data_IF_485739773748
#
_entry.id   IF_485739773748
#
_cell.length_a   1.000
_cell.length_b   1.000
_cell.length_c   1.000
_cell.angle_alpha   90.00
_cell.angle_beta   90.00
_cell.angle_gamma   90.00
#
_symmetry.space_group_name_H-M   'P 1'
#
loop_
_entity.id
_entity.type
_entity.pdbx_description
1 polymer ?
#
# COMPACT_ATOMS: atom_id res chain seq x y z
N UNK A 1 25.92 6.69 -4.46
CA UNK A 1 24.20 5.94 -4.96
C UNK A 1 24.63 6.21 -6.70
N UNK A 2 24.59 4.35 -7.14
CA UNK A 2 25.01 3.95 -8.27
C UNK A 2 23.43 3.27 -8.71
N UNK A 3 23.33 3.43 -9.93
CA UNK A 3 22.20 3.13 -11.10
C UNK A 3 22.40 1.54 -11.39
N UNK A 4 21.95 0.60 -11.08
CA UNK A 4 22.44 -0.61 -11.21
C UNK A 4 21.93 -1.23 -12.30
N UNK A 5 19.86 -0.81 -12.89
CA UNK A 5 19.39 -0.77 -14.04
C UNK A 5 17.97 -0.63 -13.78
N UNK A 6 17.35 -1.39 -14.86
CA UNK A 6 15.88 -1.21 -14.83
C UNK A 6 15.39 -2.44 -15.46
N UNK A 7 14.00 -2.92 -14.98
CA UNK A 7 13.00 -3.82 -15.26
C UNK A 7 11.75 -3.11 -15.80
N UNK A 8 11.28 -3.05 -16.80
CA UNK A 8 10.30 -2.67 -17.34
C UNK A 8 9.27 -3.93 -18.08
N UNK A 9 7.93 -3.52 -17.58
CA UNK A 9 6.45 -4.14 -18.07
C UNK A 9 5.87 -3.68 -18.92
N UNK A 10 4.94 -4.41 -19.80
CA UNK A 10 3.71 -3.84 -20.49
C UNK A 10 2.35 -3.16 -19.85
N UNK A 11 2.28 -2.04 -20.11
CA UNK A 11 1.21 -1.46 -19.26
C UNK A 11 -0.22 -2.48 -19.52
N UNK A 12 -0.10 -3.32 -19.65
CA UNK A 12 -1.47 -4.40 -19.87
C UNK A 12 -0.84 -5.87 -19.43
N UNK A 13 -0.07 -5.64 -18.25
CA UNK A 13 0.53 -6.70 -17.63
C UNK A 13 -0.58 -7.25 -16.75
N UNK A 14 -0.80 -8.54 -17.30
CA UNK A 14 -1.62 -8.78 -15.99
C UNK A 14 -1.06 -10.33 -15.04
N UNK A 15 -1.10 -10.64 -13.81
CA UNK A 15 -0.90 -11.93 -13.08
C UNK A 15 -2.23 -11.85 -12.47
N UNK A 16 -2.40 -13.46 -12.36
CA UNK A 16 -3.63 -14.54 -11.96
C UNK A 16 -4.84 -13.86 -12.26
N UNK A 17 -5.01 -13.45 -13.13
CA UNK A 17 -6.36 -12.01 -14.09
C UNK A 17 -6.49 -10.97 -13.21
N UNK A 18 -5.58 -10.48 -12.73
CA UNK A 18 -5.58 -9.16 -11.74
C UNK A 18 -4.63 -8.29 -12.98
N UNK A 19 -4.71 -6.94 -13.14
CA UNK A 19 -3.81 -5.91 -13.84
C UNK A 19 -2.83 -5.55 -12.70
N UNK A 20 -1.72 -6.10 -13.11
CA UNK A 20 -0.64 -5.24 -12.93
C UNK A 20 0.05 -3.95 -12.69
N UNK A 21 -0.33 -2.85 -11.85
CA UNK A 21 -0.59 -1.50 -12.08
C UNK A 21 -0.56 -0.72 -10.99
N UNK A 22 -0.36 0.72 -10.44
CA UNK A 22 0.06 1.46 -9.40
C UNK A 22 0.25 0.88 -8.31
N UNK A 23 1.88 0.37 -8.56
CA UNK A 23 2.23 0.23 -7.43
C UNK A 23 3.30 1.24 -6.95
N UNK A 24 2.89 1.54 -5.57
CA UNK A 24 3.00 2.44 -4.51
C UNK A 24 3.79 2.48 -3.76
N UNK A 25 3.69 1.58 -3.44
CA UNK A 25 4.69 1.01 -1.93
C UNK A 25 4.97 -0.79 -1.86
N UNK A 26 6.59 -0.37 -1.58
CA UNK A 26 7.19 -1.59 -1.34
C UNK A 26 7.75 -2.31 -0.15
N UNK A 27 7.63 -3.40 0.36
CA UNK A 27 8.66 -3.98 1.64
C UNK A 27 9.07 -5.05 1.26
N UNK A 28 10.49 -5.29 1.92
CA UNK A 28 11.24 -6.86 1.69
C UNK A 28 10.73 -7.23 2.95
N UNK A 29 10.93 -9.09 2.62
CA UNK A 29 11.23 -9.87 3.80
C UNK A 29 12.44 -10.29 3.27
N UNK A 30 13.82 -10.25 4.07
CA UNK A 30 14.98 -10.74 3.95
C UNK A 30 14.82 -12.05 4.58
N UNK A 31 14.30 -12.65 5.36
CA UNK A 31 13.87 -14.15 5.78
C UNK A 31 13.43 -15.04 4.15
N UNK A 32 12.79 -14.53 3.95
CA UNK A 32 12.10 -15.18 2.14
C UNK A 32 12.51 -14.86 0.95
N UNK A 33 13.17 -13.54 1.10
CA UNK A 33 13.57 -13.29 0.27
C UNK A 33 12.27 -12.70 -0.90
N UNK A 34 11.68 -12.29 -0.63
CA UNK A 34 10.40 -11.97 -0.88
C UNK A 34 9.94 -10.40 -1.33
N UNK A 35 9.38 -9.50 -2.13
CA UNK A 35 8.89 -8.25 -1.99
C UNK A 35 7.44 -8.23 -1.88
N UNK A 36 6.70 -7.60 -1.21
CA UNK A 36 5.32 -7.15 -1.11
C UNK A 36 5.42 -5.85 -1.44
N UNK A 37 4.50 -6.13 -2.92
CA UNK A 37 4.31 -4.11 -3.32
C UNK A 37 2.60 -4.30 -4.04
N UNK A 38 2.40 -3.42 -3.16
CA UNK A 38 0.58 -2.38 -2.77
C UNK A 38 0.48 -1.99 -4.06
N UNK A 39 -0.86 -2.06 -4.85
CA UNK A 39 -1.36 -1.56 -5.57
C UNK A 39 -2.39 -0.58 -5.54
N UNK A 40 -2.33 0.66 -6.02
CA UNK A 40 -3.54 1.72 -5.78
C UNK A 40 -4.65 1.84 -6.27
N UNK A 41 -5.22 0.56 -6.80
CA UNK A 41 -6.34 0.08 -7.60
C UNK A 41 -7.33 0.39 -6.38
N UNK A 42 -8.18 1.38 -6.54
CA UNK A 42 -9.39 1.29 -5.46
C UNK A 42 -10.66 0.03 -5.56
N UNK A 43 -10.42 -0.57 -5.83
CA UNK A 43 -10.82 -1.57 -6.21
C UNK A 43 -11.64 -1.40 -7.56
N UNK A 44 -11.68 -0.14 -8.11
CA UNK A 44 -12.15 -0.25 -9.87
C UNK A 44 -12.10 -1.00 -10.51
N UNK A 45 -10.91 -1.67 -11.05
CA UNK A 45 -10.39 -2.44 -11.89
C UNK A 45 -10.31 -4.26 -11.41
N UNK A 46 -9.56 -4.24 -10.47
CA UNK A 46 -9.96 -5.81 -9.66
C UNK A 46 -9.96 -5.43 -8.05
N UNK A 47 -10.07 -6.15 -7.18
CA UNK A 47 -10.10 -6.32 -6.08
C UNK A 47 -8.68 -5.62 -5.37
N UNK A 48 -9.16 -4.49 -4.13
CA UNK A 48 -7.99 -4.35 -3.61
C UNK A 48 -6.82 -5.65 -3.29
N UNK A 49 -5.68 -5.46 -3.76
CA UNK A 49 -4.64 -6.54 -3.60
C UNK A 49 -3.22 -5.79 -3.19
N UNK A 50 -2.16 -6.45 -2.77
CA UNK A 50 -0.83 -6.59 -3.02
C UNK A 50 -0.17 -7.37 -3.58
N UNK A 51 1.15 -7.55 -4.17
CA UNK A 51 1.64 -8.62 -5.02
C UNK A 51 3.03 -9.17 -4.04
N UNK A 52 3.07 -10.27 -4.30
CA UNK A 52 4.44 -10.72 -4.09
C UNK A 52 5.50 -11.38 -5.29
N UNK A 53 6.47 -11.05 -5.03
CA UNK A 53 7.58 -11.20 -6.01
C UNK A 53 8.77 -10.84 -5.67
N UNK A 54 10.01 -11.72 -6.62
CA UNK A 54 11.32 -11.63 -5.97
C UNK A 54 12.08 -10.82 -6.99
N UNK A 55 12.92 -10.47 -6.62
CA UNK A 55 14.25 -9.43 -7.71
C UNK A 55 15.67 -9.61 -7.48
N UNK A 56 15.69 -10.33 -8.58
CA UNK A 56 17.23 -10.43 -8.52
C UNK A 56 18.06 -9.79 -8.29
N UNK A 57 19.04 -9.23 -7.20
CA UNK A 57 19.95 -8.22 -7.51
C UNK A 57 21.50 -8.71 -7.09
N UNK A 58 21.61 -10.06 -7.09
CA UNK A 58 22.69 -10.49 -6.08
C UNK A 58 24.09 -10.60 -7.03
N UNK A 59 24.15 -10.02 -8.72
CA UNK A 59 25.15 -9.97 -9.45
C UNK A 59 25.00 -7.81 -9.58
N UNK A 60 24.83 -7.46 -8.69
CA UNK A 60 24.62 -5.92 -8.35
C UNK A 60 24.13 -5.07 -9.48
N UNK A 61 23.27 -5.99 -10.55
CA UNK A 61 22.25 -5.52 -11.50
C UNK A 61 21.32 -5.61 -11.07
N UNK A 62 20.01 -4.98 -12.00
CA UNK A 62 18.78 -4.93 -12.35
C UNK A 62 18.32 -5.11 -13.79
N UNK A 63 18.32 -6.10 -14.19
CA UNK A 63 18.13 -6.24 -15.67
C UNK A 63 16.38 -6.88 -16.34
N UNK A 64 16.28 -6.55 -17.35
CA UNK A 64 14.62 -7.53 -17.74
C UNK A 64 14.93 -8.98 -17.32
N UNK A 65 13.69 -9.70 -16.25
CA UNK A 65 13.44 -10.72 -16.15
C UNK A 65 14.08 -10.98 -14.41
N UNK A 66 14.54 -9.89 -13.90
CA UNK A 66 15.12 -10.33 -13.03
C UNK A 66 14.03 -10.01 -11.77
N UNK A 67 12.68 -9.44 -11.73
CA UNK A 67 11.18 -9.08 -11.49
C UNK A 67 10.35 -10.06 -11.63
N UNK A 68 10.19 -10.62 -10.94
CA UNK A 68 8.98 -12.23 -10.81
C UNK A 68 7.86 -12.07 -10.29
N UNK A 69 6.88 -11.54 -10.25
CA UNK A 69 5.77 -11.94 -9.76
C UNK A 69 5.04 -13.12 -9.50
N UNK A 70 5.27 -13.49 -8.06
CA UNK A 70 4.78 -14.92 -7.89
C UNK A 70 3.74 -15.32 -6.94
N UNK A 71 3.23 -14.18 -6.28
CA UNK A 71 1.81 -14.62 -5.93
C UNK A 71 0.99 -13.03 -5.88
N UNK A 72 -0.51 -12.35 -5.63
CA UNK A 72 -1.19 -11.67 -5.42
C UNK A 72 -2.04 -11.95 -4.38
N UNK A 73 -2.32 -11.40 -3.60
CA UNK A 73 -2.81 -11.40 -2.36
C UNK A 73 -4.04 -10.07 -2.70
N UNK A 74 -5.62 -10.33 -2.28
CA UNK A 74 -6.46 -10.03 -1.98
C UNK A 74 -6.77 -9.34 -0.73
N UNK A 75 -6.84 -8.15 -0.63
CA UNK A 75 -7.60 -7.31 0.79
C UNK A 75 -8.92 -7.60 0.75
N UNK A 76 -8.77 -8.05 2.49
CA UNK A 76 -10.46 -8.30 3.09
C UNK A 76 -10.22 -7.55 4.15
N UNK A 77 -11.77 -6.75 4.42
CA UNK A 77 -11.96 -6.20 5.45
C UNK A 77 -12.30 -7.01 6.55
N UNK A 78 -12.18 -6.58 7.98
CA UNK A 78 -12.58 -7.14 9.40
C UNK A 78 -13.89 -8.02 9.14
N UNK A 79 -15.00 -8.10 8.62
CA UNK A 79 -15.78 -8.99 8.02
C UNK A 79 -15.58 -10.07 7.43
N UNK A 80 -14.49 -10.53 6.66
CA UNK A 80 -14.02 -11.24 5.51
C UNK A 80 -13.96 -10.55 4.14
N UNK A 81 -14.91 -9.73 4.39
CA UNK A 81 -15.15 -9.06 2.14
C UNK A 81 -14.42 -8.07 1.59
N UNK A 82 -14.05 -8.47 0.56
CA UNK A 82 -13.15 -7.07 -0.68
C UNK A 82 -13.84 -6.23 -0.10
N UNK A 83 -13.22 -4.78 -0.33
CA UNK A 83 -13.51 -3.72 -0.39
C UNK A 83 -14.04 -3.31 -1.57
N UNK A 84 -15.01 -2.44 -1.03
CA UNK A 84 -16.36 -2.08 -2.58
C UNK A 84 -15.01 -1.65 -3.46
N UNK A 85 -15.80 -1.05 -4.12
CA UNK A 85 -15.25 0.25 -5.42
C UNK A 85 -15.18 1.26 -4.59
N UNK A 86 -13.96 2.27 -4.76
CA UNK A 86 -13.69 3.16 -4.26
C UNK A 86 -13.61 3.46 -2.65
N UNK A 87 -13.35 2.22 -2.57
CA UNK A 87 -13.61 2.09 -0.81
C UNK A 87 -12.34 1.84 -0.12
N UNK A 88 -11.33 1.82 -0.72
CA UNK A 88 -9.63 1.81 0.02
C UNK A 88 -9.11 2.44 -1.27
N UNK A 89 -7.66 3.29 -0.59
CA UNK A 89 -7.17 3.90 -1.70
C UNK A 89 -5.48 3.51 -1.03
N UNK A 90 -4.96 2.06 -0.89
CA UNK A 90 -4.00 1.80 -0.33
C UNK A 90 -2.69 2.14 -1.19
N UNK A 91 -1.63 2.84 -0.67
CA UNK A 91 -0.70 3.44 -1.00
C UNK A 91 0.79 3.11 -0.69
N UNK A 92 1.06 2.82 0.91
CA UNK A 92 2.00 1.90 1.49
C UNK A 92 1.76 0.83 2.03
N UNK A 93 2.84 -0.08 1.87
CA UNK A 93 2.93 -1.27 3.00
C UNK A 93 4.34 -1.32 3.56
N UNK A 94 4.24 -1.83 4.60
CA UNK A 94 5.64 -2.17 5.76
C UNK A 94 5.15 -3.82 6.44
N UNK A 95 6.01 -4.60 6.29
CA UNK A 95 6.03 -5.39 6.68
C UNK A 95 6.20 -5.62 8.27
N UNK A 96 6.00 -6.19 8.82
CA UNK A 96 6.22 -6.68 10.53
C UNK A 96 7.16 -7.54 10.76
N UNK A 97 8.17 -7.78 11.50
CA UNK A 97 8.38 -9.30 11.77
C UNK A 97 7.80 -10.14 12.55
N UNK A 98 6.66 -10.08 12.43
CA UNK A 98 5.12 -11.31 13.31
C UNK A 98 5.10 -11.90 11.66
N UNK A 99 5.41 -11.25 10.54
CA UNK A 99 4.46 -11.95 9.69
C UNK A 99 2.98 -11.22 9.02
N UNK A 100 3.25 -10.21 9.58
CA UNK A 100 1.95 -9.06 9.03
C UNK A 100 2.24 -7.91 8.36
N UNK A 101 1.49 -7.25 7.71
CA UNK A 101 1.64 -5.95 6.73
C UNK A 101 0.71 -5.36 7.86
N UNK A 102 1.26 -3.50 7.37
CA UNK A 102 0.81 -2.60 7.78
C UNK A 102 0.28 -2.01 6.23
N UNK A 103 -0.65 -1.32 6.28
CA UNK A 103 -1.06 -0.90 4.89
C UNK A 103 -1.70 0.65 5.22
N UNK A 104 -1.19 1.33 4.39
CA UNK A 104 -1.52 3.09 4.75
C UNK A 104 -2.83 3.29 3.70
N UNK A 105 -3.91 3.81 3.80
CA UNK A 105 -4.98 4.57 2.85
C UNK A 105 -5.15 5.93 3.06
N UNK A 106 -4.96 6.44 1.61
CA UNK A 106 -5.44 7.83 1.99
C UNK A 106 -7.34 8.45 2.11
N UNK A 107 -7.73 7.38 1.72
CA UNK A 107 -9.67 7.34 1.81
C UNK A 107 -9.80 8.59 0.67
N UNK A 108 -10.86 8.71 1.13
CA UNK A 108 -11.45 9.71 0.20
C UNK A 108 -12.01 11.18 0.98
N UNK A 109 -11.72 12.17 0.76
CA UNK A 109 -12.27 13.38 1.49
C UNK A 109 -13.49 13.81 0.70
N UNK A 110 -13.54 13.63 -0.36
CA UNK A 110 -14.51 14.12 -1.48
C UNK A 110 -16.24 13.08 -0.76
N UNK A 111 -15.86 11.33 -0.69
CA UNK A 111 -17.01 10.95 -0.06
C UNK A 111 -16.66 10.63 1.50
N UNK A 112 -15.89 11.64 2.32
CA UNK A 112 -15.76 11.31 3.72
C UNK A 112 -14.84 9.81 3.95
N UNK A 113 -14.68 9.48 3.26
CA UNK A 113 -14.15 8.09 3.46
C UNK A 113 -12.31 8.48 4.25
N UNK A 114 -12.55 7.94 5.72
CA UNK A 114 -11.33 8.50 6.35
C UNK A 114 -10.10 7.72 5.82
N UNK A 115 -8.45 8.58 6.41
CA UNK A 115 -7.02 7.99 5.59
C UNK A 115 -7.52 6.73 7.02
N UNK A 116 -6.24 5.71 6.80
CA UNK A 116 -6.09 4.61 8.00
C UNK A 116 -4.88 3.85 7.81
N UNK A 117 -4.50 3.61 8.51
CA UNK A 117 -3.26 2.61 8.58
C UNK A 117 -3.53 1.36 9.08
N UNK A 118 -3.80 0.37 9.10
CA UNK A 118 -4.39 -1.18 8.90
C UNK A 118 -3.49 -2.18 8.57
N UNK A 119 -3.80 -3.34 10.26
CA UNK A 119 -3.22 -4.09 10.07
C UNK A 119 -3.60 -5.58 9.37
N UNK A 120 -3.08 -6.50 8.72
CA UNK A 120 -3.53 -7.30 7.43
C UNK A 120 -2.75 -8.07 7.65
N UNK A 121 -3.29 -9.66 8.02
CA UNK A 121 -2.07 -10.51 7.17
C UNK A 121 -2.00 -11.35 5.94
N UNK A 122 -0.48 -11.84 5.61
CA UNK A 122 -0.26 -12.45 4.47
C UNK A 122 -1.53 -12.69 3.69
N UNK A 123 -2.18 -13.21 3.99
CA UNK A 123 -3.21 -13.97 3.61
C UNK A 123 -4.21 -12.41 2.91
N UNK A 124 -3.80 -11.51 3.59
CA UNK A 124 -5.08 -10.65 3.09
C UNK A 124 -6.26 -10.11 4.19
N UNK A 125 -6.03 -10.76 5.51
CA UNK A 125 -7.49 -10.28 6.31
C UNK A 125 -7.04 -9.32 7.15
N UNK A 126 -7.82 -8.24 6.43
CA UNK A 126 -7.68 -6.86 7.73
C UNK A 126 -7.84 -7.44 9.47
N UNK A 127 -7.34 -7.17 10.45
CA UNK A 127 -7.67 -7.96 12.19
C UNK A 127 -7.45 -6.89 13.02
N UNK A 128 -6.77 -5.89 12.54
CA UNK A 128 -6.28 -4.26 13.41
C UNK A 128 -6.32 -3.23 12.56
N UNK A 129 -7.66 -1.99 13.36
CA UNK A 129 -7.62 -1.12 12.81
C UNK A 129 -6.39 -0.02 13.83
N UNK A 130 -5.58 0.99 13.46
CA UNK A 130 -5.26 1.86 14.33
C UNK A 130 -6.29 3.05 14.35
N UNK A 131 -6.29 3.77 15.58
CA UNK A 131 -6.67 4.94 15.51
C UNK A 131 -6.20 6.21 14.57
N UNK A 132 -6.87 6.82 13.86
CA UNK A 132 -5.89 7.81 13.40
C UNK A 132 -6.80 9.29 13.71
N UNK A 133 -5.52 10.24 14.16
CA UNK A 133 -6.07 11.20 15.02
C UNK A 133 -6.83 11.79 14.39
N UNK A 134 -7.65 12.89 14.72
CA UNK A 134 -9.07 13.46 14.63
C UNK A 134 -8.57 14.13 13.67
N UNK A 135 -7.13 15.30 13.66
CA UNK A 135 -6.78 16.11 12.85
C UNK A 135 -6.52 15.93 11.45
N UNK A 136 -6.41 14.16 11.15
CA UNK A 136 -6.38 13.74 9.33
C UNK A 136 -7.67 13.49 8.81
N UNK A 137 -8.93 13.68 9.70
CA UNK A 137 -10.64 13.26 9.38
C UNK A 137 -10.98 13.99 8.57
N UNK A 138 -11.46 14.08 7.56
CA UNK A 138 -11.90 14.72 6.41
C UNK A 138 -13.74 15.32 6.91
N UNK A 139 -13.97 16.82 6.70
CA UNK A 139 -15.14 17.20 7.01
C UNK A 139 -15.78 17.66 5.69
N UNK A 140 -17.75 17.26 6.21
CA UNK A 140 -18.37 17.50 5.07
C UNK A 140 -17.93 19.34 4.52
N UNK A 141 -17.68 20.39 5.10
CA UNK A 141 -17.15 21.68 4.82
C UNK A 141 -15.64 22.04 4.41
N UNK A 142 -14.85 20.51 4.12
CA UNK A 142 -13.60 20.71 4.18
C UNK A 142 -12.59 22.04 4.61
N UNK A 143 -12.78 22.06 5.75
CA UNK A 143 -12.66 22.96 7.04
C UNK A 143 -11.30 22.30 7.85
N UNK A 144 -11.22 21.11 7.84
CA UNK A 144 -10.30 20.07 8.58
C UNK A 144 -9.95 18.95 7.77
N UNK A 145 -9.13 18.21 7.88
CA UNK A 145 -8.34 16.67 7.63
C UNK A 145 -7.78 16.60 5.96
N UNK A 146 -7.47 15.85 5.91
CA UNK A 146 -6.63 15.10 4.64
C UNK A 146 -7.40 15.90 3.14
N UNK A 147 -7.07 16.23 2.19
CA UNK A 147 -7.11 16.44 0.93
C UNK A 147 -7.20 15.27 0.20
N UNK A 148 -8.28 15.44 -0.77
CA UNK A 148 -8.68 14.12 -1.70
C UNK A 148 -7.57 13.99 -2.15
N UNK A 149 -7.13 12.53 -2.47
CA UNK A 149 -5.88 12.29 -3.28
C UNK A 149 -4.56 12.72 -3.15
N UNK A 150 -4.16 13.26 -1.47
CA UNK A 150 -3.01 13.92 -1.36
C UNK A 150 -3.04 13.69 0.40
N UNK A 151 -3.62 12.44 0.49
CA UNK A 151 -3.15 12.10 2.24
C UNK A 151 -1.72 11.01 2.43
N UNK A 152 -2.23 9.89 3.72
CA UNK A 152 -0.99 8.78 3.26
C UNK A 152 -0.35 8.35 2.62
N UNK A 153 0.68 8.49 1.50
CA UNK A 153 1.45 7.94 0.46
C UNK A 153 2.19 7.43 1.13
N UNK A 154 3.30 7.40 2.04
CA UNK A 154 3.99 6.55 2.39
C UNK A 154 3.52 5.80 3.86
N UNK A 155 4.62 4.26 3.64
CA UNK A 155 4.40 3.82 5.31
C UNK A 155 5.96 3.50 5.06
N UNK A 156 6.14 3.33 6.59
CA UNK A 156 7.64 2.24 6.79
C UNK A 156 7.15 1.58 9.00
N UNK A 157 7.98 1.23 8.69
CA UNK A 157 8.40 0.32 10.28
C UNK A 157 9.51 0.79 10.65
N UNK A 158 10.31 1.22 11.81
CA UNK A 158 11.48 0.92 12.67
C UNK A 158 11.72 -0.17 12.70
N UNK A 159 12.85 -0.65 12.68
CA UNK A 159 13.60 -2.12 12.47
C UNK A 159 13.74 -2.84 14.30
N UNK A 160 13.53 -1.72 15.02
CA UNK A 160 12.93 -1.85 16.57
C UNK A 160 11.14 -2.61 16.70
N UNK A 161 10.35 -2.38 15.65
CA UNK A 161 9.08 -2.09 15.28
C UNK A 161 8.46 -1.14 16.13
N UNK A 162 9.00 0.08 17.04
CA UNK A 162 8.42 0.26 17.95
C UNK A 162 7.50 1.67 17.29
N UNK A 163 7.79 1.93 16.02
CA UNK A 163 7.05 3.22 15.18
C UNK A 163 6.99 2.89 13.85
N UNK A 164 5.76 3.40 13.91
CA UNK A 164 5.30 3.28 12.39
C UNK A 164 5.21 5.00 12.10
N UNK A 165 5.76 5.03 10.91
CA UNK A 165 5.89 6.27 10.13
C UNK A 165 5.01 6.65 8.97
N UNK A 166 4.23 7.27 8.29
CA UNK A 166 3.55 8.01 7.44
C UNK A 166 3.02 9.17 7.39
N UNK A 167 3.13 9.97 6.09
CA UNK A 167 3.26 11.18 5.60
C UNK A 167 2.04 11.77 4.74
N UNK A 168 1.80 13.14 5.36
CA UNK A 168 0.48 12.86 3.86
C UNK A 168 1.34 13.74 2.45
N UNK A 169 0.83 13.54 1.86
CA UNK A 169 1.41 14.02 0.64
C UNK A 169 1.56 15.76 0.39
N UNK A 170 0.23 16.01 1.33
CA UNK A 170 0.08 17.84 1.06
C UNK A 170 -0.43 18.35 2.41
N UNK A 171 -0.15 19.23 2.95
CA UNK A 171 -0.77 19.76 4.33
C UNK A 171 -2.43 19.63 4.31
N UNK A 172 -2.39 19.53 5.57
CA UNK A 172 -4.10 19.18 5.60
C UNK A 172 -4.92 20.66 5.26
N UNK A 173 -6.09 20.17 5.35
CA UNK A 173 -7.01 21.51 5.47
C UNK A 173 -6.94 22.84 6.01
N UNK A 174 -6.84 22.34 7.30
CA UNK A 174 -6.61 23.20 8.19
C UNK A 174 -5.26 24.38 7.75
N UNK A 175 -4.15 23.38 7.96
CA UNK A 175 -2.64 24.06 7.58
C UNK A 175 -2.20 24.75 6.89
N UNK A 176 -3.30 25.21 6.09
CA UNK A 176 -2.60 25.93 4.83
C UNK A 176 -3.30 26.05 3.71
#
# INVERSE_FOLDING_TARGET
>A
IDFIGQATFPTDLTFNNTEVGGLSGISYDSNTNTYYAISDDRSENNPARFYSLNIGIEDGKLDAGDVNFTDVTTLLNQPGETFPRDGIDAEGIALSSDGTVYISSEGDADNLLNPFVNQFSLEGQEFKQLEVPDKFLPTSDRSRGIRNNLAFESLTITPDERFLYTATEEALNQDG
#
